data_IF_594888741308
#
_entry.id   IF_594888741308
#
_cell.length_a   1.000
_cell.length_b   1.000
_cell.length_c   1.000
_cell.angle_alpha   90.00
_cell.angle_beta   90.00
_cell.angle_gamma   90.00
#
_symmetry.space_group_name_H-M   'P 1'
#
loop_
_entity.id
_entity.type
_entity.pdbx_description
1 polymer ?
#
# COMPACT_ATOMS: atom_id res chain seq x y z
N UNK A 1 -15.81 20.93 -59.95
CA UNK A 1 -15.93 21.14 -58.16
C UNK A 1 -15.77 19.85 -57.43
N UNK A 2 -14.95 19.28 -57.39
CA UNK A 2 -14.95 17.31 -56.46
C UNK A 2 -15.97 18.22 -55.68
N UNK A 3 -16.53 17.37 -55.53
CA UNK A 3 -17.85 17.39 -54.10
C UNK A 3 -17.17 16.03 -53.69
N UNK A 4 -16.63 16.13 -52.52
CA UNK A 4 -16.28 14.78 -51.53
C UNK A 4 -16.80 13.67 -50.90
N UNK A 5 -17.50 13.23 -51.99
CA UNK A 5 -17.68 11.51 -51.83
C UNK A 5 -17.43 10.83 -50.85
N UNK A 6 -16.39 11.12 -50.65
CA UNK A 6 -15.90 10.31 -48.52
C UNK A 6 -17.06 10.74 -47.92
N UNK A 7 -16.91 12.47 -47.86
CA UNK A 7 -17.58 12.85 -46.69
C UNK A 7 -19.29 12.45 -46.72
N UNK A 8 -20.30 12.21 -47.82
CA UNK A 8 -21.37 11.68 -48.06
C UNK A 8 -21.79 10.55 -47.57
N UNK A 9 -20.44 9.30 -47.99
CA UNK A 9 -20.27 7.95 -47.87
C UNK A 9 -20.31 7.82 -46.49
N UNK A 10 -19.54 8.72 -45.36
CA UNK A 10 -19.28 8.81 -43.90
C UNK A 10 -20.56 8.76 -42.98
N UNK A 11 -21.40 9.99 -43.83
CA UNK A 11 -22.64 10.35 -42.94
C UNK A 11 -23.95 9.44 -43.35
N UNK A 12 -23.72 9.11 -44.38
CA UNK A 12 -24.93 7.54 -44.88
C UNK A 12 -24.14 6.28 -43.74
N UNK A 13 -23.29 6.23 -43.79
CA UNK A 13 -22.69 5.06 -42.96
C UNK A 13 -23.20 5.62 -40.88
N UNK A 14 -23.20 6.60 -40.66
CA UNK A 14 -23.22 7.32 -39.22
C UNK A 14 -24.62 6.99 -39.03
N UNK A 15 -25.16 7.43 -39.98
CA UNK A 15 -27.10 7.21 -39.55
C UNK A 15 -27.77 6.13 -40.21
N UNK A 16 -27.06 5.24 -40.61
CA UNK A 16 -27.37 3.69 -40.90
C UNK A 16 -27.38 2.60 -39.93
N UNK A 17 -28.82 2.44 -40.08
CA UNK A 17 -29.13 1.41 -38.77
C UNK A 17 -28.11 0.31 -38.41
N UNK A 18 -27.25 0.31 -38.86
CA UNK A 18 -25.59 -0.55 -38.71
C UNK A 18 -24.73 0.02 -38.03
N UNK A 19 -24.74 1.14 -38.38
CA UNK A 19 -23.48 1.93 -38.05
C UNK A 19 -23.61 2.78 -36.94
N UNK A 20 -24.74 3.78 -36.49
CA UNK A 20 -25.13 4.28 -35.43
C UNK A 20 -25.16 3.48 -33.98
N UNK A 21 -24.91 1.95 -33.69
CA UNK A 21 -24.67 1.21 -32.51
C UNK A 21 -23.71 0.83 -32.31
N UNK A 22 -22.47 0.88 -33.28
CA UNK A 22 -21.16 0.64 -33.31
C UNK A 22 -20.17 2.03 -33.17
N UNK A 23 -20.75 3.36 -33.48
CA UNK A 23 -20.26 4.30 -32.29
C UNK A 23 -20.14 4.75 -31.20
N UNK A 24 -21.36 4.11 -30.74
CA UNK A 24 -22.25 3.97 -29.71
C UNK A 24 -21.24 3.57 -28.80
N UNK A 25 -20.97 2.34 -29.39
CA UNK A 25 -20.05 1.36 -28.21
C UNK A 25 -18.69 1.47 -28.65
N UNK A 26 -17.98 1.92 -29.76
CA UNK A 26 -16.88 3.16 -29.88
C UNK A 26 -16.67 4.02 -28.45
N UNK A 27 -17.98 4.66 -28.69
CA UNK A 27 -17.97 6.10 -27.57
C UNK A 27 -17.70 5.78 -25.82
N UNK A 28 -18.53 4.44 -25.79
CA UNK A 28 -18.57 3.99 -24.74
C UNK A 28 -17.36 3.44 -24.11
N UNK A 29 -16.73 2.81 -24.92
CA UNK A 29 -15.64 1.99 -24.64
C UNK A 29 -14.58 3.50 -24.90
N UNK A 30 -14.39 4.12 -25.76
CA UNK A 30 -12.99 5.55 -25.29
C UNK A 30 -13.93 6.04 -23.92
N UNK A 31 -14.70 6.65 -23.36
CA UNK A 31 -14.93 7.03 -22.20
C UNK A 31 -14.56 6.07 -21.24
N UNK A 32 -14.92 4.44 -21.62
CA UNK A 32 -14.35 3.80 -20.09
C UNK A 32 -12.73 3.83 -20.07
N UNK A 33 -11.77 3.59 -20.95
CA UNK A 33 -10.51 3.78 -21.12
C UNK A 33 -9.74 5.01 -20.53
N UNK A 34 -10.61 5.82 -20.61
CA UNK A 34 -10.65 7.65 -19.84
C UNK A 34 -10.64 7.28 -18.39
N UNK A 35 -11.94 7.04 -18.23
CA UNK A 35 -12.08 6.51 -17.12
C UNK A 35 -11.19 5.45 -16.18
N UNK A 36 -10.98 4.59 -16.43
CA UNK A 36 -9.78 3.46 -16.22
C UNK A 36 -8.58 3.88 -15.96
N UNK A 37 -7.58 4.73 -16.84
CA UNK A 37 -6.58 5.52 -17.24
C UNK A 37 -6.65 6.28 -15.79
N UNK A 38 -7.86 7.34 -15.35
CA UNK A 38 -7.97 8.12 -14.32
C UNK A 38 -7.72 7.31 -12.90
N UNK A 39 -8.40 6.20 -13.07
CA UNK A 39 -8.55 5.79 -11.95
C UNK A 39 -7.56 4.88 -11.27
N UNK A 40 -6.56 4.31 -12.29
CA UNK A 40 -4.91 3.90 -12.04
C UNK A 40 -4.37 4.93 -11.66
N UNK A 41 -3.96 6.24 -11.87
CA UNK A 41 -3.59 7.19 -11.52
C UNK A 41 -3.85 7.39 -10.35
N UNK A 42 -4.88 6.99 -9.53
CA UNK A 42 -5.56 7.37 -8.25
C UNK A 42 -5.08 6.50 -7.56
N UNK A 43 -5.17 4.81 -7.94
CA UNK A 43 -4.73 3.92 -6.91
C UNK A 43 -3.28 4.38 -6.71
N UNK A 44 -2.31 4.55 -7.88
CA UNK A 44 -0.86 3.98 -7.29
C UNK A 44 -0.63 5.29 -6.83
N UNK A 45 -1.56 6.77 -6.16
CA UNK A 45 -1.08 7.84 -5.23
C UNK A 45 -1.99 7.39 -4.01
N UNK A 46 -2.66 6.34 -4.00
CA UNK A 46 -2.84 6.37 -2.57
C UNK A 46 -2.40 4.77 -2.08
N UNK A 47 -1.90 4.04 -3.11
CA UNK A 47 -0.91 2.82 -2.65
C UNK A 47 0.36 3.67 -2.28
N UNK A 48 1.11 4.52 -3.20
CA UNK A 48 2.55 5.37 -2.40
C UNK A 48 2.25 5.76 -0.85
N UNK A 49 0.95 6.68 -0.52
CA UNK A 49 0.70 6.72 0.75
C UNK A 49 0.52 5.93 1.94
N UNK A 50 0.11 4.65 1.38
CA UNK A 50 -0.16 3.34 2.47
C UNK A 50 1.26 2.70 2.70
N UNK A 51 2.36 2.93 1.22
CA UNK A 51 3.54 2.29 1.34
C UNK A 51 4.90 3.35 2.49
N UNK A 52 4.23 5.14 2.56
CA UNK A 52 4.81 5.64 2.89
C UNK A 52 4.52 5.43 4.59
N UNK A 53 3.40 5.13 4.96
CA UNK A 53 3.12 5.11 6.65
C UNK A 53 3.73 3.68 6.86
N UNK A 54 3.31 2.36 6.02
CA UNK A 54 3.74 1.24 6.64
C UNK A 54 5.67 1.42 6.72
N UNK A 55 6.35 1.86 5.67
CA UNK A 55 7.83 2.76 5.74
C UNK A 55 8.04 3.01 7.37
N UNK A 56 7.40 3.88 7.34
CA UNK A 56 7.42 4.80 9.27
C UNK A 56 7.32 3.84 10.22
N UNK A 57 5.91 2.94 10.01
CA UNK A 57 5.64 2.29 10.94
C UNK A 57 6.74 0.57 11.32
N UNK A 58 7.58 0.38 9.81
CA UNK A 58 8.41 -0.14 10.36
C UNK A 58 9.70 0.69 11.04
N UNK A 59 10.02 1.80 10.60
CA UNK A 59 11.15 2.42 11.55
C UNK A 59 10.78 2.46 12.91
N UNK A 60 9.91 2.87 13.43
CA UNK A 60 9.20 3.25 14.43
C UNK A 60 9.81 1.69 15.55
N UNK A 61 8.97 0.63 14.67
CA UNK A 61 8.90 -0.66 15.06
C UNK A 61 10.40 -0.80 15.04
N UNK A 62 11.87 -0.80 14.76
CA UNK A 62 13.07 -0.94 14.64
C UNK A 62 13.30 0.19 15.64
N UNK A 63 12.80 1.12 16.16
CA UNK A 63 13.30 1.99 17.08
C UNK A 63 12.82 1.39 19.13
N UNK A 64 11.73 0.91 18.63
CA UNK A 64 10.75 0.81 19.49
C UNK A 64 11.62 -0.35 20.11
N UNK A 65 12.17 -1.56 19.18
CA UNK A 65 12.68 -2.97 19.57
C UNK A 65 14.12 -2.39 20.07
N UNK A 66 14.52 -1.44 19.51
CA UNK A 66 16.12 -1.24 20.18
C UNK A 66 16.01 -0.56 21.42
N UNK A 67 14.83 0.29 21.49
CA UNK A 67 14.66 1.03 22.71
C UNK A 67 14.31 -0.56 23.95
N UNK A 68 13.24 -1.11 23.80
CA UNK A 68 13.17 -1.81 24.54
C UNK A 68 14.05 -2.85 24.98
N UNK A 69 15.26 -3.41 23.62
CA UNK A 69 16.51 -4.25 24.36
C UNK A 69 17.29 -3.29 25.56
N UNK A 70 17.65 -2.04 25.15
CA UNK A 70 17.99 -0.79 26.16
C UNK A 70 17.40 -1.18 27.35
N UNK A 71 16.13 -0.80 27.64
CA UNK A 71 15.50 -1.04 28.78
C UNK A 71 15.57 -2.38 29.46
N UNK A 72 15.74 -3.74 28.38
CA UNK A 72 16.02 -5.08 29.12
C UNK A 72 17.44 -5.19 29.19
N UNK A 73 18.06 -4.25 29.08
CA UNK A 73 19.59 -4.33 29.20
C UNK A 73 19.39 -5.04 30.92
N UNK A 74 21.09 -5.57 30.80
CA UNK A 74 21.34 -6.36 32.34
C UNK A 74 21.39 -4.84 33.14
N UNK A 75 22.49 -3.97 32.82
CA UNK A 75 22.70 -3.08 32.98
C UNK A 75 21.43 -1.86 33.52
N UNK A 76 20.41 -1.54 32.75
CA UNK A 76 18.93 -1.03 33.64
C UNK A 76 18.77 -1.93 34.22
N UNK A 77 18.44 -3.21 34.30
CA UNK A 77 17.17 -4.08 35.63
C UNK A 77 18.27 -3.82 36.51
N UNK A 78 19.99 -4.05 36.75
CA UNK A 78 20.60 -4.12 37.95
C UNK A 78 20.22 -2.48 38.21
N UNK A 79 20.41 -1.48 37.80
CA UNK A 79 20.18 -0.06 38.04
C UNK A 79 18.33 -0.06 38.77
N UNK A 80 17.44 -0.61 38.37
CA UNK A 80 16.13 -0.50 38.52
C UNK A 80 16.23 -1.62 39.65
N UNK A 81 16.60 -2.71 39.90
CA UNK A 81 17.13 -3.81 40.91
C UNK A 81 17.30 -3.10 42.71
N UNK A 82 18.78 -2.30 42.12
CA UNK A 82 18.95 -1.51 43.08
C UNK A 82 18.25 -0.22 43.71
N UNK A 83 17.03 0.33 42.76
CA UNK A 83 16.05 1.12 43.36
C UNK A 83 15.00 0.84 44.16
N UNK A 84 14.78 -0.95 43.82
CA UNK A 84 13.57 -0.85 44.80
C UNK A 84 14.01 -2.19 45.67
N UNK A 85 15.34 -2.06 45.78
CA UNK A 85 16.14 -2.73 47.04
C UNK A 85 16.12 -4.40 46.59
N UNK A 86 15.61 -5.14 46.01
CA UNK A 86 15.68 -6.26 45.10
C UNK A 86 16.86 -7.02 45.20
N UNK A 87 17.20 -7.97 45.49
CA UNK A 87 18.24 -9.16 45.58
C UNK A 87 18.60 -10.05 44.16
N UNK A 88 19.60 -10.13 43.60
CA UNK A 88 19.66 -11.13 42.68
C UNK A 88 19.44 -11.99 42.78
N UNK A 89 18.72 -13.16 41.82
CA UNK A 89 18.30 -14.48 41.89
C UNK A 89 19.62 -15.15 42.05
N UNK A 90 19.52 -16.09 42.60
CA UNK A 90 20.34 -17.42 42.71
C UNK A 90 20.45 -18.30 42.13
N UNK A 91 21.40 -18.92 41.47
CA UNK A 91 22.09 -19.74 40.17
C UNK A 91 20.68 -20.97 40.26
N UNK A 92 20.02 -20.87 41.37
CA UNK A 92 18.82 -22.39 41.48
C UNK A 92 17.48 -21.63 41.54
N UNK A 93 17.28 -20.45 41.07
CA UNK A 93 16.20 -19.18 41.22
C UNK A 93 15.68 -18.92 39.65
N UNK A 94 17.30 -19.73 38.61
CA UNK A 94 16.82 -18.95 37.40
C UNK A 94 16.21 -20.56 37.05
N UNK A 95 14.73 -19.86 36.28
CA UNK A 95 13.95 -20.73 35.44
C UNK A 95 14.43 -19.85 33.49
N UNK A 96 15.36 -21.27 33.41
CA UNK A 96 15.44 -20.83 31.61
C UNK A 96 14.13 -21.64 30.33
N UNK A 97 13.11 -20.83 30.05
CA UNK A 97 12.00 -20.89 29.80
C UNK A 97 12.76 -21.16 27.79
N UNK A 98 13.12 -22.30 26.83
CA UNK A 98 13.72 -22.17 25.98
C UNK A 98 12.90 -21.95 24.65
N UNK A 99 13.14 -20.39 23.53
CA UNK A 99 12.52 -19.93 22.63
C UNK A 99 11.72 -21.72 21.98
N UNK A 100 10.58 -21.23 21.65
CA UNK A 100 9.48 -22.38 20.88
C UNK A 100 10.43 -21.77 19.84
N UNK A 101 10.68 -22.59 18.87
CA UNK A 101 11.15 -22.56 17.78
C UNK A 101 10.11 -21.91 16.52
N UNK A 102 10.93 -21.05 16.10
CA UNK A 102 9.73 -19.76 15.37
C UNK A 102 9.43 -20.11 13.82
#
# INVERSE_FOLDING_TARGET
MPQNTFGRKLKGFIFSSQGFPLLLMFSVISVLFVLFRMKSVELDYKITEVNKEISRARLEQKELGAKKAGLLSVNNLRKLAKRYKLKQPIQGQIIVIPDKEK
#
